data_IF_620743942638
#
_entry.id   IF_620743942638
#
_cell.length_a   1.000
_cell.length_b   1.000
_cell.length_c   1.000
_cell.angle_alpha   90.00
_cell.angle_beta   90.00
_cell.angle_gamma   90.00
#
_symmetry.space_group_name_H-M   'P 1'
#
loop_
_entity.id
_entity.type
_entity.pdbx_description
1 polymer ?
#
# COMPACT_ATOMS: atom_id res chain seq x y z
N UNK A 1 -20.72 -21.31 -7.48
CA UNK A 1 -22.12 -20.86 -8.79
C UNK A 1 -21.22 -22.23 -9.66
N UNK A 2 -19.98 -22.42 -9.98
CA UNK A 2 -19.74 -23.48 -11.03
C UNK A 2 -20.95 -24.84 -10.80
N UNK A 3 -20.52 -25.07 -9.27
CA UNK A 3 -21.31 -26.33 -8.96
C UNK A 3 -22.66 -26.53 -9.25
N UNK A 4 -23.24 -25.37 -9.02
CA UNK A 4 -24.67 -25.26 -8.71
C UNK A 4 -25.48 -24.54 -10.21
N UNK A 5 -24.38 -23.90 -10.59
CA UNK A 5 -25.07 -23.55 -12.57
C UNK A 5 -24.25 -24.09 -13.82
N UNK A 6 -24.66 -24.91 -14.12
CA UNK A 6 -24.10 -26.07 -15.34
C UNK A 6 -23.95 -25.10 -16.65
N UNK A 7 -24.59 -23.82 -16.96
CA UNK A 7 -23.83 -23.10 -17.66
C UNK A 7 -22.21 -22.41 -17.26
N UNK A 8 -21.92 -22.23 -16.59
CA UNK A 8 -20.92 -21.46 -15.20
C UNK A 8 -19.83 -22.98 -15.10
N UNK A 9 -20.12 -24.12 -15.28
CA UNK A 9 -19.44 -25.11 -14.95
C UNK A 9 -17.88 -25.36 -15.49
N UNK A 10 -18.21 -24.64 -17.07
CA UNK A 10 -16.37 -24.59 -17.94
C UNK A 10 -15.84 -23.15 -17.46
N UNK A 11 -16.99 -22.16 -16.89
CA UNK A 11 -16.02 -20.76 -17.11
C UNK A 11 -14.87 -20.55 -16.33
N UNK A 12 -14.08 -19.32 -16.76
CA UNK A 12 -12.71 -19.42 -16.73
C UNK A 12 -13.06 -18.23 -15.35
N UNK A 13 -12.04 -18.43 -14.03
CA UNK A 13 -12.40 -17.61 -13.24
C UNK A 13 -11.30 -16.54 -12.87
N UNK A 14 -11.33 -15.65 -13.51
CA UNK A 14 -10.12 -14.17 -13.02
C UNK A 14 -10.25 -13.39 -12.00
N UNK A 15 -9.45 -13.68 -10.80
CA UNK A 15 -8.99 -12.66 -9.58
C UNK A 15 -8.21 -11.24 -10.19
N UNK A 16 -8.82 -10.67 -9.96
CA UNK A 16 -8.37 -8.66 -10.31
C UNK A 16 -8.29 -8.46 -8.69
N UNK A 17 -6.80 -7.74 -8.66
CA UNK A 17 -7.14 -6.32 -7.42
C UNK A 17 -5.56 -6.00 -7.46
N UNK A 18 -5.92 -4.46 -6.55
CA UNK A 18 -4.83 -3.27 -6.74
C UNK A 18 -4.53 -3.82 -4.95
N UNK A 19 -3.16 -2.75 -5.23
CA UNK A 19 -3.21 -3.29 -3.48
C UNK A 19 -2.84 -4.29 -2.54
N UNK A 20 -2.81 -4.50 -1.18
CA UNK A 20 -3.57 -5.46 -0.90
C UNK A 20 -4.53 -6.76 -1.83
N UNK A 21 -5.24 -6.19 -2.61
CA UNK A 21 -6.56 -7.16 -2.85
C UNK A 21 -5.56 -7.57 -4.07
N UNK A 22 -4.46 -7.12 -4.76
CA UNK A 22 -3.64 -7.49 -5.72
C UNK A 22 -2.20 -8.97 -4.95
N UNK A 23 -2.39 -8.44 -3.86
CA UNK A 23 -1.32 -9.66 -3.21
C UNK A 23 -2.50 -10.59 -2.93
N UNK A 24 -4.28 -10.60 -2.96
CA UNK A 24 -4.80 -11.74 -2.55
C UNK A 24 -5.05 -12.13 -3.45
N UNK A 25 -5.46 -11.46 -5.06
CA UNK A 25 -5.25 -12.12 -6.08
C UNK A 25 -4.12 -13.18 -6.55
N UNK A 26 -3.04 -12.75 -5.95
CA UNK A 26 -1.65 -13.36 -6.18
C UNK A 26 -1.87 -14.67 -5.96
N UNK A 27 -1.94 -14.70 -4.49
CA UNK A 27 -1.83 -15.39 -3.35
C UNK A 27 -3.22 -16.59 -3.71
N UNK A 28 -4.26 -16.24 -3.89
CA UNK A 28 -5.29 -17.17 -4.41
C UNK A 28 -5.34 -18.03 -5.93
N UNK A 29 -4.00 -17.25 -6.55
CA UNK A 29 -3.95 -17.67 -8.21
C UNK A 29 -2.75 -18.55 -7.18
N UNK A 30 -2.05 -18.78 -6.80
CA UNK A 30 -1.02 -19.65 -6.11
C UNK A 30 -1.41 -20.87 -5.39
N UNK A 31 -2.39 -20.73 -4.23
CA UNK A 31 -2.90 -21.70 -3.30
C UNK A 31 -4.21 -22.79 -3.99
N UNK A 32 -5.11 -22.06 -5.10
CA UNK A 32 -6.34 -22.51 -5.45
C UNK A 32 -6.15 -22.47 -6.98
N UNK A 33 -5.07 -22.97 -7.59
CA UNK A 33 -4.87 -22.65 -9.14
C UNK A 33 -6.12 -23.78 -9.96
N UNK A 34 -6.47 -24.54 -9.22
CA UNK A 34 -7.88 -25.42 -9.72
C UNK A 34 -9.45 -24.96 -9.75
N UNK A 35 -9.29 -23.51 -9.48
CA UNK A 35 -10.38 -22.53 -8.88
C UNK A 35 -9.96 -21.50 -9.89
N UNK A 36 -8.52 -20.56 -9.45
CA UNK A 36 -8.23 -19.59 -10.09
C UNK A 36 -7.54 -19.99 -11.30
N UNK A 37 -8.43 -19.43 -12.41
CA UNK A 37 -7.25 -19.67 -13.35
C UNK A 37 -6.67 -18.66 -13.84
N UNK A 38 -6.54 -17.25 -13.70
CA UNK A 38 -5.43 -16.13 -14.02
C UNK A 38 -5.95 -15.43 -12.95
N UNK A 39 -4.72 -14.42 -12.21
CA UNK A 39 -4.93 -13.51 -11.37
C UNK A 39 -3.99 -12.37 -12.29
N UNK A 40 -4.40 -10.95 -11.87
CA UNK A 40 -4.34 -9.55 -12.13
C UNK A 40 -3.97 -8.87 -11.09
N UNK A 41 -2.43 -9.13 -10.97
CA UNK A 41 -2.27 -8.20 -9.77
C UNK A 41 -1.54 -6.76 -9.80
N UNK A 42 -2.40 -6.01 -9.73
CA UNK A 42 -1.85 -4.87 -10.11
C UNK A 42 -1.21 -3.53 -8.47
N UNK A 43 -0.31 -3.04 -8.46
CA UNK A 43 0.62 -2.50 -7.64
C UNK A 43 0.44 -3.67 -6.30
N UNK A 44 0.70 -4.77 -6.25
CA UNK A 44 0.45 -5.45 -5.22
C UNK A 44 2.01 -5.68 -4.56
N UNK A 45 1.65 -5.51 -2.91
CA UNK A 45 2.90 -5.69 -2.22
C UNK A 45 3.08 -7.51 -1.79
N UNK A 46 4.11 -7.84 -2.30
CA UNK A 46 4.15 -9.39 -1.72
C UNK A 46 5.52 -9.91 -0.97
N UNK A 47 6.64 -8.78 -0.52
CA UNK A 47 7.41 -9.16 0.17
C UNK A 47 6.99 -8.68 1.52
N UNK A 48 6.85 -9.14 2.84
CA UNK A 48 6.61 -8.93 3.81
C UNK A 48 7.61 -8.84 4.91
N UNK A 49 7.65 -6.95 5.61
CA UNK A 49 8.78 -6.65 6.35
C UNK A 49 8.54 -5.26 7.10
N UNK A 50 9.09 -5.12 8.33
CA UNK A 50 8.70 -4.69 9.22
C UNK A 50 9.31 -3.38 9.13
N UNK A 51 10.42 -3.17 8.91
CA UNK A 51 10.57 -1.67 8.54
C UNK A 51 10.52 -1.29 6.80
N UNK A 52 10.22 -1.24 6.61
CA UNK A 52 9.56 -0.31 5.15
C UNK A 52 9.86 0.98 4.93
N UNK A 53 11.52 1.54 5.29
CA UNK A 53 11.92 2.50 4.68
C UNK A 53 11.61 3.50 3.53
N UNK A 54 11.90 2.54 2.73
CA UNK A 54 11.95 2.57 0.91
C UNK A 54 10.55 3.26 0.51
N UNK A 55 9.97 3.32 1.11
CA UNK A 55 8.19 3.82 1.12
C UNK A 55 8.72 5.57 0.90
N UNK A 56 9.10 6.02 2.59
CA UNK A 56 9.36 7.36 2.15
C UNK A 56 9.92 7.59 1.50
N UNK A 57 11.84 6.70 1.00
CA UNK A 57 12.55 7.14 0.03
C UNK A 57 12.02 7.38 -1.30
N UNK A 58 10.73 7.12 -1.87
CA UNK A 58 10.10 6.73 -2.98
C UNK A 58 9.34 8.21 -3.06
N UNK A 59 9.04 8.46 -1.53
CA UNK A 59 7.90 9.89 -1.56
C UNK A 59 8.65 10.75 -1.45
N UNK A 60 9.72 10.79 -0.77
CA UNK A 60 10.77 11.68 -1.38
C UNK A 60 10.95 12.26 -2.88
N UNK A 61 11.61 10.70 -3.60
CA UNK A 61 12.21 10.95 -4.96
C UNK A 61 11.19 11.09 -5.54
N UNK A 62 9.93 11.12 -5.65
CA UNK A 62 8.74 11.49 -6.72
C UNK A 62 8.63 13.45 -6.23
N UNK A 63 8.66 13.67 -5.13
CA UNK A 63 8.17 15.57 -4.76
C UNK A 63 9.64 15.78 -5.37
N UNK A 64 11.03 15.33 -4.96
CA UNK A 64 11.97 15.38 -5.65
C UNK A 64 12.15 15.71 -7.19
N UNK A 65 11.73 14.81 -8.21
CA UNK A 65 11.21 14.44 -9.64
C UNK A 65 10.19 16.00 -10.06
N UNK A 66 9.34 17.06 -9.02
CA UNK A 66 8.46 17.78 -9.37
C UNK A 66 9.23 18.89 -8.93
N UNK A 67 9.69 18.95 -7.69
CA UNK A 67 10.31 20.07 -7.18
C UNK A 67 11.43 19.91 -5.85
N UNK A 68 12.59 20.71 -6.47
CA UNK A 68 13.78 20.17 -5.78
C UNK A 68 13.60 21.25 -4.08
N UNK A 69 12.67 22.35 -4.61
CA UNK A 69 12.87 23.33 -3.59
C UNK A 69 11.77 23.17 -2.33
N UNK A 70 10.72 22.06 -3.01
CA UNK A 70 9.56 21.50 -2.01
C UNK A 70 10.55 20.63 -1.28
N UNK A 71 11.28 19.77 -1.60
CA UNK A 71 12.46 18.49 -0.75
C UNK A 71 13.02 19.39 0.26
N UNK A 72 13.36 20.69 -0.16
CA UNK A 72 14.28 21.27 0.43
C UNK A 72 13.76 21.88 1.68
N UNK A 73 12.69 22.52 1.30
CA UNK A 73 11.51 23.26 2.11
C UNK A 73 11.08 22.70 3.45
N UNK A 74 10.34 20.69 2.80
CA UNK A 74 10.24 20.06 3.49
C UNK A 74 11.51 19.49 4.88
N UNK A 75 12.15 19.30 4.26
CA UNK A 75 13.26 19.04 5.12
C UNK A 75 13.79 20.09 6.13
N UNK A 76 14.16 21.44 5.79
CA UNK A 76 13.72 22.55 6.49
C UNK A 76 13.32 22.75 7.98
N UNK A 77 11.66 22.28 7.45
CA UNK A 77 10.64 22.46 8.24
C UNK A 77 10.52 21.36 9.59
N UNK A 78 11.05 20.03 8.81
CA UNK A 78 11.09 19.21 9.79
C UNK A 78 12.25 19.06 10.72
N UNK A 79 13.65 19.50 10.10
CA UNK A 79 14.51 20.32 11.23
C UNK A 79 14.18 21.24 12.47
N UNK A 80 13.49 22.09 11.49
CA UNK A 80 13.13 23.53 12.63
C UNK A 80 11.81 22.77 13.73
N UNK A 81 11.23 21.73 12.81
CA UNK A 81 9.78 21.18 13.79
C UNK A 81 10.54 20.65 15.36
N UNK A 82 11.71 20.12 14.90
CA UNK A 82 12.16 18.76 15.80
C UNK A 82 12.75 19.61 17.36
N UNK A 83 13.39 20.83 16.34
CA UNK A 83 14.70 22.21 17.04
C UNK A 83 13.55 22.51 18.37
N UNK A 84 12.49 22.96 17.82
CA UNK A 84 11.01 23.73 18.82
C UNK A 84 10.59 22.30 19.76
N UNK A 85 10.69 21.18 19.70
CA UNK A 85 10.18 20.43 20.62
C UNK A 85 10.98 19.75 21.46
N UNK A 86 12.57 20.68 21.83
CA UNK A 86 13.93 20.31 22.71
C UNK A 86 13.21 21.53 23.69
N UNK A 87 12.63 22.29 23.73
CA UNK A 87 12.38 23.39 24.54
C UNK A 87 10.78 23.22 25.16
N UNK A 88 10.52 23.48 26.14
CA UNK A 88 9.04 24.13 26.82
C UNK A 88 8.23 25.25 26.08
N UNK A 89 9.06 26.30 25.56
CA UNK A 89 9.02 27.23 25.15
C UNK A 89 8.09 26.66 24.00
N UNK A 90 9.00 26.28 23.27
CA UNK A 90 8.78 25.40 21.84
C UNK A 90 7.50 24.18 21.70
N UNK A 91 7.12 23.54 22.89
CA UNK A 91 6.55 22.66 22.88
C UNK A 91 5.34 23.38 22.72
N UNK A 92 4.81 24.13 23.70
CA UNK A 92 3.71 24.74 24.01
C UNK A 92 2.99 25.26 22.89
N UNK A 93 4.23 26.15 22.24
CA UNK A 93 4.09 27.28 20.87
C UNK A 93 3.50 26.06 20.02
N UNK A 94 4.55 25.11 19.64
CA UNK A 94 3.88 24.01 18.68
C UNK A 94 2.58 23.37 18.99
N UNK A 95 2.13 22.68 20.22
CA UNK A 95 0.80 22.24 20.70
C UNK A 95 0.05 23.44 20.28
N UNK A 96 -0.09 24.52 20.32
CA UNK A 96 -1.05 25.72 19.64
C UNK A 96 -1.35 25.87 18.26
N UNK A 97 -0.10 25.40 17.64
CA UNK A 97 -0.25 26.23 16.12
C UNK A 97 -0.47 24.95 15.36
N UNK A 98 -0.60 23.13 15.81
CA UNK A 98 -0.67 22.48 15.08
C UNK A 98 -2.26 22.22 15.51
N UNK A 99 -2.75 22.91 16.62
CA UNK A 99 -3.88 23.15 17.12
C UNK A 99 -4.43 21.37 17.66
N UNK A 100 -3.31 21.25 19.03
CA UNK A 100 -3.30 19.71 19.12
C UNK A 100 -4.94 19.68 20.32
N UNK A 101 -4.89 18.37 20.66
CA UNK A 101 -6.15 18.76 21.71
C UNK A 101 -5.33 18.80 22.91
N UNK A 102 -4.30 18.32 22.98
CA UNK A 102 -3.41 18.13 24.53
C UNK A 102 -1.96 18.80 24.31
N UNK A 103 -1.19 19.50 24.84
CA UNK A 103 0.00 19.54 24.79
C UNK A 103 0.91 17.90 24.56
N UNK A 104 1.87 18.84 23.70
CA UNK A 104 2.66 17.30 22.70
C UNK A 104 3.50 17.48 23.87
N UNK A 105 3.55 16.00 23.83
CA UNK A 105 5.10 15.33 24.91
C UNK A 105 5.76 14.20 23.66
N UNK A 106 6.55 14.44 24.58
CA UNK A 106 8.01 13.96 23.38
C UNK A 106 9.09 12.86 23.90
N UNK A 107 8.64 12.35 25.08
CA UNK A 107 8.56 11.33 25.39
C UNK A 107 8.38 9.98 24.21
N UNK A 108 8.70 9.20 24.15
CA UNK A 108 7.70 8.17 23.37
C UNK A 108 7.04 7.23 23.56
N UNK A 109 6.11 6.75 23.20
CA UNK A 109 5.38 7.16 21.65
C UNK A 109 5.63 7.95 21.52
N UNK A 110 4.92 9.05 21.99
CA UNK A 110 4.28 10.25 21.83
C UNK A 110 4.68 11.56 21.13
N UNK A 111 6.23 11.34 20.97
CA UNK A 111 7.15 12.18 20.16
C UNK A 111 7.17 11.64 18.49
N UNK A 112 7.58 9.94 18.33
CA UNK A 112 6.87 9.76 17.32
C UNK A 112 5.83 9.13 16.57
N UNK A 113 4.49 8.98 17.29
CA UNK A 113 3.10 9.57 17.01
C UNK A 113 2.87 10.83 16.62
N UNK A 114 3.13 11.72 17.07
CA UNK A 114 3.27 13.15 16.57
C UNK A 114 4.05 13.66 15.55
N UNK A 115 5.39 12.93 14.91
CA UNK A 115 6.22 13.27 13.52
C UNK A 115 5.78 12.20 13.00
N UNK A 116 4.95 11.09 13.13
CA UNK A 116 4.61 10.36 11.86
C UNK A 116 3.29 11.06 11.76
N UNK A 117 2.70 11.55 12.31
CA UNK A 117 1.04 12.46 11.90
C UNK A 117 1.36 13.32 11.19
N UNK A 118 2.71 14.09 11.39
CA UNK A 118 2.72 15.42 10.38
C UNK A 118 3.77 15.25 9.31
N UNK A 119 4.29 13.81 8.94
CA UNK A 119 4.94 13.07 8.01
C UNK A 119 3.31 12.75 6.82
N UNK A 120 2.78 12.56 7.35
CA UNK A 120 1.27 11.14 6.86
C UNK A 120 1.00 12.23 5.33
N UNK A 121 0.73 13.41 5.88
CA UNK A 121 0.67 14.94 5.02
C UNK A 121 1.28 14.72 3.47
N UNK A 122 2.26 13.90 3.27
CA UNK A 122 2.89 14.25 1.99
C UNK A 122 2.68 12.64 1.07
N UNK A 123 2.27 11.57 1.49
CA UNK A 123 2.48 10.27 0.60
C UNK A 123 1.08 10.20 -0.35
N UNK A 124 -0.27 10.69 0.74
CA UNK A 124 -0.99 10.16 -0.39
C UNK A 124 -1.20 11.28 -1.72
N UNK A 125 -0.77 12.16 -1.78
CA UNK A 125 -0.52 12.78 -3.05
C UNK A 125 0.53 12.00 -4.08
N UNK A 126 1.66 11.54 -3.49
CA UNK A 126 2.33 10.62 -4.40
C UNK A 126 2.19 9.05 -4.56
N UNK A 127 0.92 8.34 -3.99
CA UNK A 127 0.75 7.24 -3.68
C UNK A 127 -0.95 7.31 -5.00
N UNK A 128 -1.47 8.60 -4.90
CA UNK A 128 -2.79 8.49 -5.74
C UNK A 128 -2.61 9.53 -6.73
N UNK A 129 -1.69 10.56 -6.60
CA UNK A 129 -1.94 11.76 -7.54
C UNK A 129 -1.29 11.29 -9.01
N UNK A 130 -1.18 11.83 -9.95
CA UNK A 130 -0.41 12.28 -11.17
C UNK A 130 0.94 13.06 -10.80
N UNK A 131 1.87 12.94 -11.51
CA UNK A 131 2.98 14.07 -11.32
C UNK A 131 2.37 15.59 -11.74
N UNK A 132 1.20 15.93 -12.33
CA UNK A 132 0.88 17.39 -12.15
C UNK A 132 -0.01 17.58 -10.48
N UNK A 133 -0.49 16.76 -10.24
CA UNK A 133 -0.94 16.80 -8.88
C UNK A 133 0.32 16.98 -7.62
N UNK A 134 1.49 16.77 -7.68
CA UNK A 134 2.60 16.38 -6.69
C UNK A 134 3.04 17.67 -7.01
N UNK A 135 3.01 18.20 -8.48
CA UNK A 135 3.55 19.38 -8.23
C UNK A 135 2.88 20.64 -7.76
N UNK A 136 1.57 20.51 -8.24
CA UNK A 136 0.25 21.61 -7.78
C UNK A 136 0.56 21.75 -6.22
N UNK A 137 0.29 20.50 -5.73
CA UNK A 137 0.56 19.93 -4.00
C UNK A 137 1.73 21.00 -3.46
N UNK A 138 2.61 21.29 -3.97
CA UNK A 138 4.31 21.28 -3.68
C UNK A 138 3.80 23.08 -3.79
N UNK A 139 3.49 23.16 -5.14
CA UNK A 139 3.58 24.53 -5.52
C UNK A 139 2.39 25.28 -4.44
N UNK A 140 0.99 24.68 -4.02
CA UNK A 140 0.34 24.97 -2.89
C UNK A 140 1.13 25.26 -1.70
N UNK A 141 1.98 24.34 -1.33
CA UNK A 141 3.06 24.01 -0.11
C UNK A 141 3.67 25.29 -0.02
N UNK A 142 4.51 25.58 -1.04
CA UNK A 142 5.07 26.70 -1.41
C UNK A 142 5.07 27.70 -1.03
N UNK A 143 4.04 28.22 -1.58
CA UNK A 143 3.00 29.53 -1.62
C UNK A 143 2.43 30.06 0.06
N UNK A 144 2.64 29.30 0.90
CA UNK A 144 2.00 29.63 2.12
C UNK A 144 3.14 30.33 2.76
N UNK A 145 3.01 30.99 3.70
CA UNK A 145 3.49 32.63 4.29
C UNK A 145 4.67 31.63 5.28
N UNK A 146 5.34 32.75 5.09
CA UNK A 146 6.83 32.77 6.76
C UNK A 146 7.35 31.52 6.26
N UNK A 147 8.07 30.93 7.37
CA UNK A 147 9.61 30.47 7.39
C UNK A 147 8.83 28.62 6.73
N UNK A 148 9.69 28.12 6.43
CA UNK A 148 9.42 26.71 6.07
C UNK A 148 8.89 25.82 7.02
N UNK A 149 8.55 26.25 8.37
CA UNK A 149 8.03 25.52 9.61
C UNK A 149 6.36 25.97 9.08
N UNK A 150 6.56 27.32 9.42
CA UNK A 150 5.27 27.82 9.44
C UNK A 150 4.20 27.49 7.98
N UNK A 151 4.60 27.12 6.82
CA UNK A 151 4.03 26.65 5.57
C UNK A 151 3.73 25.03 6.13
N UNK A 152 4.82 24.45 7.08
CA UNK A 152 4.57 22.23 7.18
C UNK A 152 3.10 22.64 7.86
N UNK A 153 3.16 23.70 9.01
CA UNK A 153 2.36 23.83 10.43
C UNK A 153 0.73 24.27 9.42
N UNK A 154 0.68 25.57 8.29
CA UNK A 154 -0.21 25.32 7.35
C UNK A 154 -0.84 24.19 6.55
N UNK A 155 0.18 23.69 5.99
CA UNK A 155 -0.37 22.55 5.10
C UNK A 155 -1.03 21.01 5.88
N UNK A 156 -0.38 20.99 6.95
CA UNK A 156 -1.01 19.94 8.07
C UNK A 156 -2.52 20.74 8.41
N UNK A 157 -2.70 21.92 8.94
CA UNK A 157 -3.85 22.19 9.58
C UNK A 157 -4.55 22.14 8.30
N UNK A 158 -4.55 22.61 7.44
CA UNK A 158 -5.35 22.28 5.96
C UNK A 158 -5.79 20.78 5.67
N UNK A 159 -4.79 20.18 6.02
CA UNK A 159 -4.98 18.41 5.71
C UNK A 159 -5.40 17.69 6.98
N UNK A 160 -5.61 18.13 7.56
CA UNK A 160 -6.35 17.31 9.47
C UNK A 160 -7.93 17.59 8.62
N UNK A 161 -8.23 18.98 8.02
CA UNK A 161 -9.75 19.17 7.97
C UNK A 161 -10.07 18.37 7.03
N UNK A 162 -8.99 17.72 5.91
CA UNK A 162 -9.51 17.44 4.43
C UNK A 162 -9.14 15.56 4.96
N UNK A 163 -8.87 15.09 6.02
CA UNK A 163 -8.57 13.32 6.02
C UNK A 163 -9.92 12.65 5.67
N UNK A 164 -11.26 13.37 6.02
CA UNK A 164 -12.56 13.03 5.05
C UNK A 164 -12.56 12.97 4.03
N UNK A 165 -11.55 13.66 3.09
CA UNK A 165 -11.97 13.20 1.60
C UNK A 165 -11.46 12.57 1.10
N UNK A 166 -12.31 11.66 1.10
CA UNK A 166 -11.41 10.11 0.12
C UNK A 166 -10.64 10.34 -1.02
N UNK A 167 -9.52 9.57 -1.32
CA UNK A 167 -8.78 9.50 -2.40
C UNK A 167 -8.99 10.14 -4.00
N UNK A 168 -10.67 9.22 -3.97
CA UNK A 168 -11.26 9.82 -5.53
C UNK A 168 -11.43 11.25 -5.96
N UNK A 169 -11.31 12.16 -4.50
CA UNK A 169 -11.09 13.82 -4.57
C UNK A 169 -9.65 13.94 -5.33
N UNK A 170 -8.94 13.44 -4.66
CA UNK A 170 -7.20 13.73 -5.36
C UNK A 170 -7.26 13.47 -6.85
N UNK A 171 -8.12 12.66 -7.29
CA UNK A 171 -8.16 12.16 -8.75
C UNK A 171 -9.07 13.30 -9.42
N UNK A 172 -9.93 14.30 -8.72
CA UNK A 172 -10.71 15.41 -9.17
C UNK A 172 -9.78 16.37 -9.21
N UNK A 173 -8.88 16.88 -10.74
CA UNK A 173 -8.09 18.53 -10.58
C UNK A 173 -8.81 19.62 -10.39
N UNK A 174 -9.83 19.65 -10.66
CA UNK A 174 -11.09 20.32 -10.71
C UNK A 174 -11.03 21.12 -9.04
N UNK A 175 -12.07 20.08 -8.63
CA UNK A 175 -12.41 19.62 -7.23
C UNK A 175 -11.74 19.55 -5.84
N UNK A 176 -10.15 18.73 -5.70
CA UNK A 176 -9.33 19.28 -5.21
C UNK A 176 -8.96 20.75 -4.72
N UNK A 177 -8.34 21.05 -6.34
CA UNK A 177 -7.87 22.65 -6.07
C UNK A 177 -9.25 23.90 -5.48
N UNK A 178 -10.58 23.23 -5.82
CA UNK A 178 -11.61 24.60 -5.37
C UNK A 178 -11.48 24.18 -3.83
N UNK A 179 -11.77 22.94 -3.42
CA UNK A 179 -11.45 22.45 -2.04
C UNK A 179 -10.45 23.08 -1.37
N UNK A 180 -9.26 22.43 -1.86
CA UNK A 180 -7.70 23.85 -0.85
C UNK A 180 -7.87 24.58 -1.00
N UNK A 181 -8.67 25.20 -1.69
CA UNK A 181 -8.70 27.27 -1.89
C UNK A 181 -9.54 27.68 -1.08
N UNK A 182 -10.68 27.13 -1.21
CA UNK A 182 -11.71 27.38 -0.26
C UNK A 182 -11.82 27.04 1.68
N UNK A 183 -11.08 26.06 1.53
CA UNK A 183 -10.43 26.05 3.36
C UNK A 183 -9.74 26.48 3.51
N UNK A 184 -8.21 27.15 2.46
CA UNK A 184 -7.57 27.95 2.81
C UNK A 184 -8.32 29.52 3.16
N UNK A 185 -8.66 29.94 2.55
CA UNK A 185 -10.32 30.80 2.56
C UNK A 185 -10.76 31.31 3.58
N UNK A 186 -11.08 30.20 4.27
CA UNK A 186 -12.01 30.35 5.58
C UNK A 186 -11.17 30.30 6.71
N UNK A 187 -10.56 31.28 7.59
CA UNK A 187 -10.56 31.26 8.63
C UNK A 187 -11.26 30.34 9.89
N UNK A 188 -12.52 30.20 9.37
CA UNK A 188 -13.65 29.92 10.33
C UNK A 188 -13.76 28.51 10.49
N UNK A 189 -13.12 27.46 9.43
CA UNK A 189 -13.21 26.52 9.43
C UNK A 189 -12.43 25.33 10.47
N UNK A 190 -11.59 26.17 10.76
CA UNK A 190 -9.68 25.47 11.61
C UNK A 190 -10.67 25.05 12.78
N UNK A 191 -11.62 24.86 13.49
CA UNK A 191 -12.07 24.92 15.00
C UNK A 191 -12.93 23.58 15.01
N UNK A 192 -13.03 22.57 13.86
CA UNK A 192 -14.24 22.07 13.89
C UNK A 192 -13.39 20.40 14.61
N UNK A 193 -12.09 19.92 14.64
CA UNK A 193 -11.67 19.15 15.41
C UNK A 193 -10.02 19.37 15.55
N UNK A 194 -9.30 19.03 16.85
CA UNK A 194 -8.09 19.34 17.30
C UNK A 194 -7.27 18.14 16.74
N UNK A 195 -5.96 18.04 16.63
CA UNK A 195 -5.39 16.87 16.60
C UNK A 195 -4.62 15.88 17.71
N UNK A 196 -5.60 14.96 17.85
CA UNK A 196 -5.52 13.76 19.00
C UNK A 196 -3.82 13.45 19.29
N UNK A 197 -3.91 13.14 20.49
CA UNK A 197 -2.54 12.31 20.95
C UNK A 197 -2.48 10.95 20.97
N UNK A 198 -1.21 10.75 21.23
CA UNK A 198 -1.10 9.05 21.47
C UNK A 198 -2.30 8.58 22.01
N UNK A 199 -2.57 8.60 23.56
CA UNK A 199 -3.72 7.84 24.26
C UNK A 199 -5.28 8.03 24.00
N UNK A 200 -5.52 9.12 23.25
CA UNK A 200 -6.63 8.80 22.33
C UNK A 200 -6.88 8.33 21.10
N UNK A 201 -5.62 8.32 20.13
CA UNK A 201 -5.73 7.43 19.21
C UNK A 201 -5.48 6.06 19.80
N UNK A 202 -4.66 5.70 20.89
CA UNK A 202 -5.14 4.27 21.30
C UNK A 202 -6.26 3.92 21.77
N UNK A 203 -7.15 5.03 22.34
CA UNK A 203 -8.64 4.81 22.89
C UNK A 203 -9.83 4.11 21.64
N UNK A 204 -8.93 5.00 20.87
CA UNK A 204 -9.94 5.00 19.42
C UNK A 204 -10.14 3.66 18.78
N UNK A 205 -8.40 2.86 18.53
CA UNK A 205 -8.29 1.76 17.66
C UNK A 205 -8.13 0.66 18.98
N UNK A 206 -8.20 0.78 20.20
CA UNK A 206 -8.90 0.09 20.69
C UNK A 206 -9.57 -0.48 20.74
N UNK A 207 -10.87 0.54 20.96
CA UNK A 207 -12.27 0.26 20.88
C UNK A 207 -12.99 -0.98 19.24
N UNK A 208 -13.30 -2.15 19.75
CA UNK A 208 -13.58 -2.92 19.19
C UNK A 208 -14.77 -2.33 18.58
N UNK A 209 -15.55 -1.95 19.45
CA UNK A 209 -17.10 -1.71 18.77
C UNK A 209 -17.14 -0.57 17.44
N UNK A 210 -16.11 -0.23 17.69
CA UNK A 210 -15.82 0.32 16.63
C UNK A 210 -15.55 0.13 14.83
N UNK A 211 -16.22 -0.16 14.03
CA UNK A 211 -15.75 -0.60 13.64
C UNK A 211 -15.04 -0.13 12.23
N UNK A 212 -13.82 0.40 12.90
CA UNK A 212 -13.20 1.22 11.89
C UNK A 212 -12.25 0.35 11.09
N UNK A 213 -11.85 0.57 9.43
CA UNK A 213 -11.52 -0.42 8.41
C UNK A 213 -9.81 -0.18 8.61
N UNK A 214 -9.85 1.22 9.45
CA UNK A 214 -8.21 1.34 9.62
C UNK A 214 -7.97 0.75 11.02
N UNK A 215 -8.52 0.02 12.10
CA UNK A 215 -7.99 -0.68 13.08
C UNK A 215 -8.03 -2.26 12.21
N UNK A 216 -9.52 -2.46 11.51
CA UNK A 216 -8.43 -4.05 10.81
C UNK A 216 -7.25 -3.86 10.19
N UNK A 217 -6.89 -3.11 9.31
CA UNK A 217 -5.67 -3.03 8.63
C UNK A 217 -4.33 -2.65 9.72
N UNK A 218 -4.19 -1.85 10.78
CA UNK A 218 -3.71 -1.58 11.83
C UNK A 218 -3.34 -3.84 11.75
N UNK A 219 -4.11 -4.12 12.02
CA UNK A 219 -4.18 -5.47 13.02
C UNK A 219 -3.57 -7.13 12.13
N UNK A 220 -3.84 -6.32 10.48
CA UNK A 220 -3.48 -7.33 9.59
C UNK A 220 -1.60 -6.69 9.34
N UNK A 221 -0.92 -5.41 9.37
CA UNK A 221 0.27 -5.33 9.75
C UNK A 221 0.77 -5.32 10.76
N UNK A 222 0.46 -5.45 12.02
CA UNK A 222 0.74 -6.41 13.04
C UNK A 222 0.65 -7.64 13.45
N UNK A 223 0.43 -8.48 12.51
CA UNK A 223 0.16 -10.02 12.82
C UNK A 223 0.83 -10.59 11.18
N UNK A 224 1.04 -10.16 10.56
CA UNK A 224 0.78 -11.04 8.76
C UNK A 224 2.07 -10.28 8.79
N UNK A 225 2.25 -8.91 7.90
CA UNK A 225 3.11 -8.07 6.94
C UNK A 225 4.12 -7.33 7.34
N UNK A 226 3.56 -6.67 8.54
CA UNK A 226 4.95 -5.30 8.65
C UNK A 226 4.09 -4.39 7.70
N UNK A 227 5.11 -3.73 7.15
CA UNK A 227 5.00 -2.85 6.12
C UNK A 227 5.00 -1.25 6.76
N UNK A 228 5.57 -1.31 8.12
CA UNK A 228 5.79 0.12 8.58
C UNK A 228 6.91 1.49 8.09
N UNK A 229 5.41 2.00 7.86
CA UNK A 229 6.56 3.38 7.08
C UNK A 229 7.23 4.17 7.91
N UNK A 230 8.80 3.43 7.92
CA UNK A 230 9.53 4.55 9.09
C UNK A 230 10.00 5.50 8.44
N UNK A 231 10.66 6.08 9.10
CA UNK A 231 11.68 7.75 8.46
C UNK A 231 12.86 7.62 9.06
N UNK A 232 13.53 6.20 9.08
CA UNK A 232 14.83 5.47 9.77
C UNK A 232 15.87 6.08 8.49
N UNK A 233 15.71 5.55 7.03
CA UNK A 233 16.52 5.94 5.79
C UNK A 233 16.71 7.52 5.78
N UNK A 234 17.98 8.05 5.15
CA UNK A 234 18.86 9.09 5.04
C UNK A 234 18.24 10.08 3.97
N UNK A 235 17.59 9.18 2.33
CA UNK A 235 17.21 9.60 1.92
C UNK A 235 15.49 9.65 1.46
N UNK A 236 15.23 10.48 2.26
CA UNK A 236 13.83 11.37 2.29
C UNK A 236 14.25 12.52 3.61
N UNK A 237 13.22 13.29 3.18
CA UNK A 237 13.36 14.88 3.64
C UNK A 237 12.32 15.02 4.95
N UNK A 238 11.70 13.88 5.82
CA UNK A 238 10.83 13.76 6.59
C UNK A 238 11.39 13.72 8.24
N UNK A 239 12.69 13.40 8.66
CA UNK A 239 13.25 13.94 9.69
C UNK A 239 13.26 12.45 10.17
N UNK A 240 13.76 12.00 10.98
CA UNK A 240 14.49 10.91 11.52
C UNK A 240 13.86 9.83 12.62
N UNK A 241 12.50 10.39 13.40
CA UNK A 241 12.36 10.35 14.36
C UNK A 241 10.68 8.95 14.36
N UNK A 242 10.75 8.57 13.58
CA UNK A 242 9.73 7.52 13.49
C UNK A 242 10.31 6.00 13.06
N UNK A 243 10.62 5.37 13.97
CA UNK A 243 11.15 4.82 13.51
C UNK A 243 10.42 2.76 13.85
N UNK A 244 11.05 1.55 13.71
CA UNK A 244 10.26 0.90 14.05
C UNK A 244 10.05 0.68 15.40
N UNK A 245 10.47 0.67 16.53
CA UNK A 245 10.38 0.76 18.03
C UNK A 245 8.43 1.41 18.32
N UNK A 246 8.24 2.80 17.54
CA UNK A 246 7.09 3.11 17.80
C UNK A 246 6.07 2.11 17.47
N UNK A 247 6.26 1.58 16.18
CA UNK A 247 5.23 0.69 15.53
C UNK A 247 5.30 -0.43 15.99
N UNK A 248 6.17 -1.09 16.67
CA UNK A 248 5.90 -2.32 17.94
C UNK A 248 5.39 -2.01 19.15
N UNK A 249 5.45 -0.83 19.73
CA UNK A 249 4.63 -0.25 20.64
C UNK A 249 3.34 0.21 20.50
N UNK A 250 3.15 0.92 19.61
CA UNK A 250 1.83 0.83 19.04
C UNK A 250 1.02 -0.49 18.57
N UNK A 251 1.38 -1.67 18.07
CA UNK A 251 0.63 -2.92 18.30
C UNK A 251 0.24 -2.99 19.12
N UNK A 252 1.57 -3.26 20.32
CA UNK A 252 1.19 -3.69 21.57
C UNK A 252 0.37 -3.06 22.44
N UNK A 253 0.07 -1.88 22.72
CA UNK A 253 -0.38 -0.83 22.99
C UNK A 253 -2.07 -0.93 22.71
N UNK A 254 -2.65 -0.98 21.06
CA UNK A 254 -3.49 -1.57 20.66
C UNK A 254 -4.51 -2.76 21.05
N UNK A 255 -3.49 -3.88 20.73
CA UNK A 255 -3.89 -5.24 21.08
C UNK A 255 -3.52 -6.07 22.25
N UNK A 256 -2.84 -5.76 22.53
CA UNK A 256 -2.32 -5.97 24.14
C UNK A 256 -0.79 -6.82 23.87
N UNK A 257 0.18 -7.20 24.72
CA UNK A 257 0.94 -7.87 24.97
C UNK A 257 1.77 -8.98 23.91
N UNK A 258 0.56 -9.36 23.60
CA UNK A 258 1.20 -10.72 22.24
C UNK A 258 1.51 -10.76 21.22
N UNK A 259 0.93 -9.00 20.89
CA UNK A 259 1.59 -7.97 19.70
C UNK A 259 2.77 -7.35 19.89
N UNK A 260 3.97 -8.40 19.95
CA UNK A 260 4.96 -8.01 19.86
C UNK A 260 5.71 -8.15 18.80
N UNK A 261 7.13 -7.47 19.07
CA UNK A 261 8.24 -7.93 17.73
C UNK A 261 8.79 -9.55 17.52
N UNK A 262 8.66 -9.92 18.41
CA UNK A 262 8.73 -11.62 18.09
C UNK A 262 7.83 -12.60 17.83
N UNK A 263 6.66 -11.84 17.85
CA UNK A 263 5.16 -12.02 16.68
C UNK A 263 4.98 -11.96 15.67
N UNK A 264 5.81 -10.91 15.68
CA UNK A 264 5.83 -9.94 14.07
C UNK A 264 6.65 -10.79 13.37
N UNK A 265 7.73 -10.52 13.75
CA UNK A 265 8.78 -10.90 12.80
C UNK A 265 8.48 -12.46 12.26
N UNK A 266 8.22 -13.50 13.07
CA UNK A 266 7.74 -14.94 12.94
C UNK A 266 6.66 -14.84 11.94
N UNK A 267 5.83 -14.03 11.85
CA UNK A 267 4.40 -14.15 10.91
C UNK A 267 5.06 -13.75 9.57
N UNK A 268 5.81 -12.55 9.70
CA UNK A 268 6.21 -12.27 8.41
C UNK A 268 7.14 -13.42 7.87
N UNK A 269 7.85 -13.81 8.64
CA UNK A 269 8.94 -15.11 8.21
C UNK A 269 8.35 -16.03 7.81
N UNK A 270 7.37 -16.80 8.20
CA UNK A 270 6.06 -17.53 7.62
C UNK A 270 5.51 -17.10 6.46
N UNK A 271 4.67 -15.69 6.44
CA UNK A 271 3.73 -15.41 5.15
C UNK A 271 4.76 -15.10 3.97
N UNK A 272 5.86 -15.08 4.16
CA UNK A 272 7.06 -14.47 3.24
C UNK A 272 7.61 -16.48 2.70
N UNK A 273 7.61 -16.98 3.40
CA UNK A 273 8.38 -18.53 3.28
C UNK A 273 6.77 -19.02 2.80
N UNK A 274 4.78 -19.21 3.08
CA UNK A 274 4.51 -20.06 2.50
C UNK A 274 3.78 -19.41 1.26
N UNK A 275 4.23 -18.18 0.94
CA UNK A 275 4.02 -17.25 -0.80
C UNK A 275 4.92 -16.84 -1.64
N UNK A 276 6.37 -17.36 -0.85
CA UNK A 276 7.51 -16.69 -1.71
C UNK A 276 7.64 -15.32 -1.63
N UNK A 277 7.32 -14.66 -1.37
CA UNK A 277 7.62 -13.03 -1.08
C UNK A 277 7.94 -12.66 -3.05
N UNK A 278 8.80 -11.93 -3.12
CA UNK A 278 8.81 -11.80 -4.34
C UNK A 278 9.87 -13.01 -4.91
N UNK A 279 9.84 -14.21 -5.11
CA UNK A 279 10.68 -14.79 -5.80
C UNK A 279 9.34 -16.30 -5.92
N UNK A 280 8.11 -16.31 -5.55
CA UNK A 280 6.97 -17.13 -5.88
C UNK A 280 7.28 -18.20 -7.00
N UNK A 281 6.97 -19.14 -6.93
CA UNK A 281 6.58 -19.70 -8.27
C UNK A 281 5.44 -19.94 -8.92
N UNK A 282 5.11 -19.61 -9.91
CA UNK A 282 3.61 -19.55 -9.97
C UNK A 282 3.81 -19.36 -11.91
N UNK A 283 2.45 -18.89 -12.13
CA UNK A 283 1.94 -18.91 -13.67
C UNK A 283 0.51 -18.55 -14.27
N UNK A 284 0.17 -17.75 -14.90
CA UNK A 284 -0.94 -17.25 -15.24
C UNK A 284 -0.99 -16.15 -14.39
N UNK A 285 -0.32 -15.59 -13.77
CA UNK A 285 -0.26 -14.08 -12.93
C UNK A 285 0.15 -13.34 -14.19
N UNK A 286 -0.44 -12.07 -14.27
CA UNK A 286 0.14 -10.62 -14.72
C UNK A 286 -0.19 -9.87 -13.64
N UNK A 287 1.61 -9.17 -13.63
CA UNK A 287 1.69 -7.90 -12.37
C UNK A 287 2.15 -6.79 -12.49
N UNK A 288 1.16 -6.08 -12.60
CA UNK A 288 1.20 -4.38 -12.91
C UNK A 288 1.61 -3.35 -11.90
N UNK A 289 3.11 -3.01 -11.86
CA UNK A 289 3.62 -1.39 -10.90
C UNK A 289 3.71 -0.55 -11.27
N UNK A 290 3.74 0.94 -11.00
CA UNK A 290 4.28 2.22 -11.23
C UNK A 290 5.47 2.42 -10.49
N UNK A 291 6.55 3.21 -11.13
CA UNK A 291 7.35 4.01 -10.33
C UNK A 291 7.41 4.84 -9.50
N UNK A 292 6.24 5.73 -9.89
CA UNK A 292 5.95 6.58 -8.84
C UNK A 292 4.95 5.62 -7.39
N UNK A 293 4.44 4.80 -8.01
CA UNK A 293 3.88 4.32 -6.65
C UNK A 293 4.62 3.98 -5.26
N UNK A 294 5.01 4.35 -4.30
CA UNK A 294 5.55 3.93 -3.07
C UNK A 294 5.24 2.80 -2.40
N UNK A 295 4.65 2.09 -3.15
CA UNK A 295 4.69 0.52 -2.54
C UNK A 295 5.39 -1.06 -3.50
N UNK A 296 5.56 -0.11 -4.85
CA UNK A 296 6.55 -0.70 -5.88
C UNK A 296 8.23 -1.54 -5.48
N UNK A 297 8.75 -0.85 -4.06
CA UNK A 297 10.00 -1.46 -3.78
C UNK A 297 9.59 -3.13 -2.94
N UNK A 298 8.66 -3.30 -2.74
CA UNK A 298 7.89 -4.90 -1.86
C UNK A 298 7.02 -5.15 -3.20
N UNK A 299 6.94 -5.16 -4.07
CA UNK A 299 6.32 -6.14 -5.61
C UNK A 299 7.16 -6.46 -5.95
N UNK A 300 6.63 -6.85 -7.67
CA UNK A 300 7.56 -8.03 -8.56
C UNK A 300 7.47 -6.61 -9.16
N UNK A 301 9.41 -6.46 -9.97
CA UNK A 301 9.80 -5.55 -10.82
C UNK A 301 10.22 -5.73 -11.77
N UNK A 302 10.05 -7.38 -12.04
CA UNK A 302 10.67 -8.08 -13.26
C UNK A 302 9.97 -9.60 -13.61
N UNK A 303 9.80 -10.07 -14.70
CA UNK A 303 9.16 -11.50 -15.03
C UNK A 303 9.66 -12.35 -14.04
N UNK A 304 8.56 -13.17 -13.51
CA UNK A 304 9.01 -13.97 -12.69
C UNK A 304 9.44 -15.59 -13.96
N UNK A 305 8.59 -15.34 -14.22
CA UNK A 305 8.45 -16.41 -16.00
C UNK A 305 7.58 -16.41 -17.21
N UNK A 306 8.18 -17.04 -18.27
CA UNK A 306 7.08 -16.07 -19.27
C UNK A 306 5.76 -16.77 -19.15
N UNK A 307 4.93 -17.31 -18.18
CA UNK A 307 3.50 -17.19 -17.58
C UNK A 307 3.24 -16.63 -16.54
N UNK A 308 4.46 -15.82 -16.17
CA UNK A 308 4.36 -14.74 -14.94
C UNK A 308 4.86 -13.02 -15.26
N UNK A 309 4.67 -12.52 -16.08
CA UNK A 309 5.39 -11.71 -16.61
C UNK A 309 4.75 -10.02 -15.24
N UNK A 310 5.77 -9.24 -15.29
CA UNK A 310 5.66 -8.11 -14.79
C UNK A 310 5.64 -6.73 -15.36
N UNK A 311 4.47 -5.75 -16.04
CA UNK A 311 4.97 -4.73 -16.03
C UNK A 311 5.13 -3.34 -15.26
N UNK A 312 5.90 -2.96 -15.05
CA UNK A 312 6.40 -1.60 -14.56
C UNK A 312 6.12 -0.53 -15.95
N UNK A 313 5.09 0.09 -15.09
CA UNK A 313 5.06 1.55 -16.00
C UNK A 313 5.98 2.62 -15.35
N UNK A 314 6.55 3.03 -16.24
CA UNK A 314 7.14 4.69 -15.49
C UNK A 314 6.30 5.64 -15.25
N UNK A 315 6.44 6.42 -14.27
CA UNK A 315 5.46 7.90 -13.82
C UNK A 315 4.02 7.63 -13.84
N UNK A 316 4.10 6.16 -13.22
CA UNK A 316 2.12 6.07 -12.93
C UNK A 316 2.29 6.05 -11.41
N UNK A 317 0.85 6.50 -10.78
CA UNK A 317 0.46 6.10 -9.39
C UNK A 317 0.49 4.49 -9.24
N UNK A 318 -0.39 4.81 -7.93
CA UNK A 318 -1.02 3.73 -7.29
C UNK A 318 -2.16 2.51 -7.73
N UNK A 319 -1.84 1.62 -8.40
CA UNK A 319 -2.75 1.14 -9.06
C UNK A 319 -3.63 1.01 -10.57
N UNK A 320 -3.12 2.46 -11.09
CA UNK A 320 -3.25 3.62 -12.18
C UNK A 320 -3.83 2.74 -13.52
N UNK A 321 -3.24 1.45 -13.78
CA UNK A 321 -3.63 0.46 -14.59
C UNK A 321 -4.99 0.09 -14.46
N UNK A 322 -5.95 -0.02 -13.40
CA UNK A 322 -7.23 -0.49 -13.32
C UNK A 322 -7.68 0.95 -13.15
N UNK A 323 -7.55 2.45 -13.62
CA UNK A 323 -8.67 3.13 -14.05
C UNK A 323 -8.33 3.35 -15.48
N UNK A 324 -9.38 4.51 -15.69
CA UNK A 324 -9.34 4.95 -17.28
C UNK A 324 -8.29 5.76 -17.89
N UNK A 325 -8.19 5.50 -19.19
CA UNK A 325 -6.97 6.32 -19.50
C UNK A 325 -7.16 7.40 -19.52
N UNK A 326 -6.71 8.73 -19.29
CA UNK A 326 -6.95 9.96 -19.14
C UNK A 326 -5.83 11.02 -19.94
N UNK A 327 -6.61 11.78 -20.97
CA UNK A 327 -5.38 12.98 -21.64
C UNK A 327 -3.61 12.74 -21.29
N UNK A 328 -3.52 13.06 -20.09
CA UNK A 328 -2.27 12.96 -19.43
C UNK A 328 -1.65 11.71 -19.45
N UNK A 329 -2.21 10.69 -19.34
CA UNK A 329 -1.73 9.70 -18.64
C UNK A 329 -0.39 9.16 -19.95
N UNK A 330 0.24 8.33 -19.62
CA UNK A 330 1.22 8.31 -20.42
C UNK A 330 1.52 7.20 -21.28
N UNK A 331 1.68 7.09 -21.97
CA UNK A 331 1.44 5.88 -23.79
C UNK A 331 1.63 4.76 -23.06
N UNK A 332 2.79 4.55 -22.05
CA UNK A 332 2.80 3.10 -21.58
C UNK A 332 1.69 2.34 -20.38
N UNK A 333 0.82 3.34 -20.35
CA UNK A 333 -0.26 3.05 -19.29
C UNK A 333 -1.34 2.22 -20.34
N UNK A 334 -1.61 3.24 -21.50
CA UNK A 334 -2.28 2.22 -22.34
C UNK A 334 -2.06 0.68 -22.74
N UNK A 335 -0.59 1.31 -23.24
CA UNK A 335 -0.09 -0.27 -23.66
C UNK A 335 0.11 -1.47 -23.09
N UNK A 336 0.35 -1.11 -21.59
CA UNK A 336 0.39 -1.97 -20.14
C UNK A 336 -1.11 -2.48 -20.26
N UNK A 337 -2.13 -1.63 -20.41
CA UNK A 337 -3.78 -2.06 -20.17
C UNK A 337 -4.02 -3.04 -21.14
N UNK A 338 -3.93 -2.47 -22.59
CA UNK A 338 -4.05 -3.82 -23.96
C UNK A 338 -3.05 -5.41 -24.01
N UNK A 339 -1.64 -5.03 -22.69
CA UNK A 339 -0.67 -6.44 -22.64
C UNK A 339 -1.94 -7.08 -21.80
N UNK A 340 -2.36 -6.55 -20.76
CA UNK A 340 -3.24 -6.93 -19.65
C UNK A 340 -4.74 -7.78 -20.43
N UNK A 341 -4.87 -7.44 -21.51
CA UNK A 341 -6.16 -7.49 -21.95
C UNK A 341 -6.19 -9.06 -22.83
N UNK A 342 -4.59 -8.57 -23.27
CA UNK A 342 -4.12 -9.75 -24.27
C UNK A 342 -3.94 -10.84 -23.60
N UNK A 343 -3.17 -10.21 -22.56
CA UNK A 343 -2.83 -11.58 -21.42
C UNK A 343 -3.91 -13.03 -21.23
N UNK A 344 -5.15 -11.85 -20.59
CA UNK A 344 -6.63 -12.34 -20.02
C UNK A 344 -7.03 -13.43 -21.13
N UNK A 345 -7.39 -12.89 -22.76
CA UNK A 345 -7.90 -12.81 -23.65
C UNK A 345 -7.12 -14.67 -24.10
N UNK A 346 -5.53 -14.38 -24.22
CA UNK A 346 -4.70 -15.73 -24.83
C UNK A 346 -4.87 -17.06 -23.71
N UNK A 347 -4.73 -16.32 -22.90
CA UNK A 347 -4.79 -17.65 -21.73
C UNK A 347 -6.59 -18.68 -22.30
N UNK A 348 -7.02 -17.83 -22.87
CA UNK A 348 -8.76 -18.64 -23.60
C UNK A 348 -8.61 -19.60 -25.35
N UNK A 349 -7.41 -19.50 -25.38
CA UNK A 349 -7.08 -20.26 -26.97
C UNK A 349 -6.25 -21.22 -26.56
N UNK A 350 -5.81 -21.66 -26.06
CA UNK A 350 -5.41 -23.08 -25.86
C UNK A 350 -6.52 -24.28 -25.64
N UNK A 351 -7.19 -24.29 -27.05
CA UNK A 351 -7.77 -25.38 -27.38
C UNK A 351 -7.06 -26.38 -26.63
N UNK A 352 -7.61 -27.62 -25.72
CA UNK A 352 -6.96 -28.77 -25.68
C UNK A 352 -6.10 -29.15 -26.81
N UNK A 353 -4.62 -30.09 -26.69
CA UNK A 353 -4.00 -30.29 -28.10
C UNK A 353 -4.84 -31.00 -28.77
N UNK A 354 -5.76 -30.95 -29.69
CA UNK A 354 -6.31 -31.79 -30.71
C UNK A 354 -5.11 -32.33 -31.02
N UNK A 355 -4.77 -33.64 -30.51
CA UNK A 355 -3.86 -34.76 -31.28
C UNK A 355 -4.09 -34.85 -32.66
N UNK A 356 -3.22 -34.15 -33.76
CA UNK A 356 -3.28 -34.78 -34.91
C UNK A 356 -2.62 -35.39 -35.17
N UNK A 357 -2.43 -36.39 -34.35
CA UNK A 357 -1.67 -37.68 -34.99
C UNK A 357 -2.11 -38.94 -34.11
N UNK A 358 -2.45 -39.99 -35.50
CA UNK A 358 -3.95 -41.54 -34.90
C UNK A 358 -4.85 -41.46 -35.24
N UNK A 359 -4.93 -41.37 -36.65
CA UNK A 359 -6.17 -42.46 -37.19
C UNK A 359 -5.37 -43.98 -36.06
N UNK A 360 -6.42 -44.30 -36.04
CA UNK A 360 -6.57 -45.71 -35.53
C UNK A 360 -6.39 -46.66 -34.47
N UNK A 361 -7.28 -47.37 -34.05
CA UNK A 361 -7.53 -47.98 -32.81
C UNK A 361 -8.51 -47.77 -31.75
N UNK A 362 -9.57 -48.26 -31.70
CA UNK A 362 -10.70 -48.06 -30.22
C UNK A 362 -9.59 -49.24 -29.53
N UNK A 363 -9.46 -48.28 -28.17
CA UNK A 363 -10.23 -48.81 -26.91
C UNK A 363 -9.69 -48.37 -25.67
N UNK A 364 -10.42 -47.99 -24.88
CA UNK A 364 -10.79 -47.20 -23.29
C UNK A 364 -8.93 -47.14 -23.01
N UNK A 365 -8.54 -45.81 -22.50
CA UNK A 365 -7.97 -45.38 -21.29
C UNK A 365 -7.75 -43.55 -21.37
N UNK A 366 -8.14 -43.00 -20.60
CA UNK A 366 -7.38 -41.43 -20.84
C UNK A 366 -5.98 -41.59 -19.33
N UNK A 367 -4.71 -40.98 -20.09
CA UNK A 367 -3.84 -40.87 -19.07
C UNK A 367 -4.28 -39.79 -18.24
N UNK A 368 -4.33 -39.82 -16.38
CA UNK A 368 -4.87 -38.78 -15.83
C UNK A 368 -3.34 -37.99 -15.43
N UNK A 369 -3.41 -36.91 -16.05
CA UNK A 369 -2.64 -35.71 -15.30
C UNK A 369 -2.06 -36.17 -14.08
N UNK A 370 -1.45 -36.68 -13.86
CA UNK A 370 -0.70 -36.72 -12.24
C UNK A 370 0.50 -35.32 -11.44
N UNK A 371 0.30 -34.73 -10.91
CA UNK A 371 1.09 -33.77 -10.43
C UNK A 371 2.61 -34.63 -9.79
N UNK A 372 3.29 -33.94 -9.88
CA UNK A 372 5.19 -34.28 -9.44
C UNK A 372 4.41 -34.62 -8.11
N UNK A 373 5.46 -35.76 -7.70
CA UNK A 373 5.36 -36.43 -6.00
C UNK A 373 6.02 -35.33 -5.19
N UNK A 374 6.98 -34.75 -5.31
CA UNK A 374 7.01 -33.25 -4.31
C UNK A 374 5.70 -32.77 -4.25
N UNK A 375 4.86 -32.33 -5.46
CA UNK A 375 3.39 -31.40 -5.34
C UNK A 375 2.48 -32.23 -4.48
N UNK A 376 2.28 -33.54 -4.53
CA UNK A 376 1.55 -34.30 -3.05
C UNK A 376 1.91 -34.40 -1.84
N UNK A 377 3.34 -34.70 -1.77
CA UNK A 377 3.73 -34.53 -0.85
C UNK A 377 3.30 -33.04 0.24
N UNK A 378 3.99 -32.49 -0.74
CA UNK A 378 3.61 -30.68 -0.04
C UNK A 378 1.96 -30.47 0.21
N UNK A 379 0.86 -30.89 -0.54
CA UNK A 379 -0.38 -30.98 -0.58
C UNK A 379 -0.85 -31.77 1.04
N UNK A 380 -0.17 -32.97 1.78
CA UNK A 380 -0.28 -33.64 1.97
C UNK A 380 0.04 -32.99 3.81
N UNK A 381 1.15 -32.65 3.62
CA UNK A 381 1.60 -31.35 4.69
C UNK A 381 0.69 -30.43 5.05
N UNK A 382 0.30 -29.67 4.04
CA UNK A 382 -0.30 -28.19 4.39
C UNK A 382 -1.85 -28.87 4.84
N UNK A 383 -2.38 -29.74 4.49
CA UNK A 383 -3.70 -30.84 4.56
C UNK A 383 -3.49 -31.21 6.10
N UNK A 384 -2.43 -31.70 6.75
CA UNK A 384 -2.34 -32.17 7.98
C UNK A 384 -2.59 -31.09 8.90
N UNK A 385 -1.20 -30.02 8.57
CA UNK A 385 -1.28 -28.91 9.50
C UNK A 385 -2.25 -28.05 9.45
N UNK A 386 -3.43 -28.13 7.98
CA UNK A 386 -4.81 -27.51 8.44
C UNK A 386 -5.51 -28.13 9.38
N UNK A 387 -5.41 -29.42 9.51
CA UNK A 387 -6.20 -30.61 10.45
C UNK A 387 -5.95 -30.38 11.57
N UNK A 388 -4.53 -29.99 12.17
CA UNK A 388 -3.58 -30.02 13.75
C UNK A 388 -4.06 -28.61 14.15
N UNK A 389 -4.00 -27.12 12.79
CA UNK A 389 -4.63 -26.26 13.50
C UNK A 389 -5.97 -25.85 13.88
N UNK A 390 -6.73 -26.69 13.28
CA UNK A 390 -8.17 -26.42 13.37
C UNK A 390 -8.96 -27.63 14.81
N UNK A 391 -8.09 -28.12 15.42
CA UNK A 391 -8.05 -28.83 16.63
C UNK A 391 -7.72 -27.54 17.89
#
# INVERSE_FOLDING_TARGET
>A
MKETNTNLANSKVVVIGGSYAGTLATWARLKYPHIVDIAYASSAPLRDVADFYEYMEVVGDQIGLQSQECVKTISEAFSQLERKLETAEGIEEMSDRFSMCKTIRTDEPYRSHFLNYVSRTFPDPVQYGTAYHIQFYCQKFLNFTGSSLDKLISLNNVSHITQNMTSALLLDHDYFGSIFDELISNDDVIYIRCVEDYDQFIEEMGNSENNSTARMWIYQICTEFGWFQTLTSKNQPFGNNVDLQYFNHLCTDIYGQAFNKEMLDNAIYRTNLLYGSTKLEITKLISVHGTQDPWHPVGLLHDLNPLAPTIVINGTHHCADLHPVQPDSPPQLREAQKTVQKFISEVKLKKRCKNSYLSGFSDSTYPECTPPPQLREAQKTVQKFISEWLQ
#
